data_IF_004298380435
#
_entry.id   IF_004298380435
#
_cell.length_a   1.000
_cell.length_b   1.000
_cell.length_c   1.000
_cell.angle_alpha   90.00
_cell.angle_beta   90.00
_cell.angle_gamma   90.00
#
_symmetry.space_group_name_H-M   'P 1'
#
loop_
_entity.id
_entity.type
_entity.pdbx_description
1 polymer ?
#
# COMPACT_ATOMS: atom_id res chain seq x y z
N UNK A 1 24.53 25.35 36.64
CA UNK A 1 23.85 24.81 35.84
C UNK A 1 23.44 24.04 35.47
N UNK A 2 22.31 23.30 35.86
CA UNK A 2 22.02 21.84 36.22
C UNK A 2 20.79 21.58 34.74
N UNK A 3 21.05 20.91 33.59
CA UNK A 3 20.14 20.58 32.58
C UNK A 3 19.54 19.71 32.99
N UNK A 4 18.20 19.75 33.35
CA UNK A 4 17.60 18.92 33.51
C UNK A 4 17.18 18.58 32.21
N UNK A 5 17.79 16.74 32.02
CA UNK A 5 17.16 16.19 30.56
C UNK A 5 16.29 15.10 31.03
N UNK A 6 15.00 16.40 31.26
CA UNK A 6 13.80 15.45 31.11
C UNK A 6 13.70 13.80 29.91
N UNK A 7 13.28 12.60 30.61
CA UNK A 7 13.28 11.97 29.26
C UNK A 7 12.11 11.81 28.77
N UNK A 8 11.76 12.54 27.90
CA UNK A 8 10.56 12.30 27.12
C UNK A 8 10.13 11.05 27.57
N UNK A 9 8.73 10.49 27.70
CA UNK A 9 7.90 8.91 27.07
C UNK A 9 7.46 9.22 25.87
N UNK A 10 7.64 7.79 25.15
CA UNK A 10 7.95 7.79 23.58
C UNK A 10 6.81 8.51 23.61
N UNK A 11 6.05 8.81 22.09
CA UNK A 11 4.70 9.27 21.74
C UNK A 11 4.44 8.89 20.73
N UNK A 12 3.08 8.05 20.17
CA UNK A 12 2.70 7.51 19.35
C UNK A 12 1.85 8.36 18.67
N UNK A 13 2.24 8.45 17.08
CA UNK A 13 1.91 8.91 16.09
C UNK A 13 0.97 7.56 15.11
N UNK A 14 -0.09 8.32 14.87
CA UNK A 14 -0.80 7.26 13.62
C UNK A 14 -1.18 7.87 12.10
N UNK A 15 -0.30 7.00 11.58
CA UNK A 15 -0.51 7.17 9.74
C UNK A 15 -1.79 6.80 9.26
N UNK A 16 -2.32 7.54 8.35
CA UNK A 16 -3.39 7.16 7.10
C UNK A 16 -2.11 6.72 6.15
N UNK A 17 -2.59 5.72 5.23
CA UNK A 17 -2.24 5.58 4.01
C UNK A 17 -2.15 6.65 3.13
N UNK A 18 -1.47 7.09 2.37
CA UNK A 18 -1.53 8.20 1.52
C UNK A 18 -1.61 7.85 0.26
N UNK A 19 -0.99 6.99 -0.50
CA UNK A 19 -1.75 5.78 -1.48
C UNK A 19 -1.88 4.44 -1.58
N UNK A 20 -2.93 3.55 -1.78
CA UNK A 20 -2.85 2.64 -2.18
C UNK A 20 -2.93 2.02 -3.53
N UNK A 21 -2.58 1.06 -4.11
CA UNK A 21 -3.20 0.32 -5.64
C UNK A 21 -2.95 -0.98 -5.51
N UNK A 22 -3.71 -1.83 -6.20
CA UNK A 22 -3.54 -3.00 -6.55
C UNK A 22 -2.70 -3.47 -7.31
N UNK A 23 -1.30 -4.28 -7.50
CA UNK A 23 -0.79 -4.66 -9.25
C UNK A 23 -1.68 -5.48 -9.45
N UNK A 24 -2.42 -6.08 -10.33
CA UNK A 24 -2.99 -7.09 -10.86
C UNK A 24 -1.93 -8.13 -12.00
N UNK A 25 -1.52 -9.09 -11.47
CA UNK A 25 -0.73 -10.09 -12.54
C UNK A 25 -1.51 -9.68 -14.08
N UNK A 26 -0.93 -9.29 -14.92
CA UNK A 26 -1.20 -8.86 -16.16
C UNK A 26 0.18 -9.02 -17.39
N UNK A 27 -0.34 -9.57 -18.08
CA UNK A 27 1.03 -9.22 -19.29
C UNK A 27 0.92 -8.04 -20.17
N UNK A 28 -0.04 -7.41 -20.01
CA UNK A 28 0.37 -6.23 -20.92
C UNK A 28 0.52 -5.17 -19.60
N UNK A 29 0.57 -5.36 -18.30
CA UNK A 29 1.20 -4.56 -17.14
C UNK A 29 -0.26 -3.05 -17.33
N UNK A 30 -1.30 -3.62 -17.53
CA UNK A 30 -2.70 -2.56 -18.21
C UNK A 30 -3.69 -2.13 -17.45
N UNK A 31 -3.90 -2.91 -16.36
CA UNK A 31 -4.66 -3.20 -14.92
C UNK A 31 -4.36 -2.91 -13.60
N UNK A 32 -4.69 -2.02 -13.02
CA UNK A 32 -4.91 -1.20 -12.00
C UNK A 32 -6.05 -1.23 -11.00
N UNK A 33 -6.11 -0.34 -10.00
CA UNK A 33 -7.06 -0.11 -9.02
C UNK A 33 -6.61 0.75 -8.26
N UNK A 34 -6.31 1.95 -8.17
CA UNK A 34 -5.46 3.15 -7.20
C UNK A 34 -6.82 3.96 -6.42
N UNK A 35 -8.42 4.15 -7.06
CA UNK A 35 -9.19 4.44 -6.37
C UNK A 35 -10.37 3.73 -6.50
N UNK A 36 -10.17 2.36 -6.11
CA UNK A 36 -11.05 1.34 -5.56
C UNK A 36 -11.23 1.61 -3.98
N UNK A 37 -11.95 0.63 -3.17
CA UNK A 37 -12.72 0.64 -2.13
C UNK A 37 -11.39 -0.41 -1.01
N UNK A 38 -10.93 -1.17 -2.07
CA UNK A 38 -10.42 -1.83 -1.54
C UNK A 38 -8.84 -2.20 -2.72
N UNK A 39 -7.80 -2.81 -1.74
CA UNK A 39 -6.54 -3.62 -2.50
C UNK A 39 -6.50 -4.98 -1.70
N UNK A 40 -5.84 -5.42 -2.67
CA UNK A 40 -5.76 -6.98 -2.83
C UNK A 40 -4.16 -7.66 -2.81
N UNK A 41 -4.09 -8.74 -2.05
CA UNK A 41 -3.09 -9.35 -2.07
C UNK A 41 -3.13 -10.96 -2.06
N UNK A 42 -2.48 -11.34 -2.91
CA UNK A 42 -2.73 -13.34 -2.48
C UNK A 42 -2.74 -13.95 -4.01
N UNK A 43 -3.41 -14.44 -4.04
CA UNK A 43 -4.02 -15.67 -5.64
C UNK A 43 -5.47 -15.71 -5.39
N UNK A 44 -5.85 -15.34 -6.78
CA UNK A 44 -7.67 -15.62 -6.84
C UNK A 44 -7.69 -17.20 -7.10
N UNK A 45 -8.91 -17.62 -7.68
CA UNK A 45 -9.12 -18.99 -7.91
C UNK A 45 -9.09 -19.45 -8.95
N UNK A 46 -8.86 -18.64 -10.31
CA UNK A 46 -8.07 -18.47 -11.24
C UNK A 46 -6.49 -18.67 -11.44
N UNK A 47 -5.50 -18.88 -10.55
CA UNK A 47 -4.56 -18.34 -10.35
C UNK A 47 -3.68 -17.63 -10.78
N UNK A 48 -4.22 -15.99 -11.03
CA UNK A 48 -3.70 -15.32 -10.95
C UNK A 48 -3.24 -14.07 -9.87
N UNK A 49 -2.20 -13.50 -9.92
CA UNK A 49 -1.81 -13.02 -8.27
C UNK A 49 -2.21 -11.41 -8.65
N UNK A 50 -2.53 -11.27 -6.93
CA UNK A 50 -2.50 -9.46 -6.82
C UNK A 50 -1.43 -9.83 -5.91
N UNK A 51 -1.09 -7.80 -6.01
CA UNK A 51 0.34 -7.40 -4.84
C UNK A 51 -0.29 -6.13 -4.40
N UNK A 52 -0.49 -6.25 -3.13
CA UNK A 52 -1.03 -4.78 -2.73
C UNK A 52 0.02 -3.66 -2.28
N UNK A 53 0.42 -2.49 -2.75
CA UNK A 53 1.26 -1.54 -2.34
C UNK A 53 0.21 -0.21 -1.62
N UNK A 54 0.74 0.02 -0.57
CA UNK A 54 0.23 1.00 0.63
C UNK A 54 1.84 1.71 0.93
N UNK A 55 1.40 3.30 0.94
CA UNK A 55 2.88 4.40 1.83
C UNK A 55 1.85 4.67 2.44
N UNK A 56 2.92 5.45 3.16
CA UNK A 56 2.43 6.79 4.69
C UNK A 56 3.70 7.37 4.16
N UNK A 57 3.26 8.47 4.32
CA UNK A 57 4.05 9.75 4.65
C UNK A 57 4.76 10.07 5.78
N UNK A 58 5.56 9.60 6.44
CA UNK A 58 6.45 9.34 8.10
C UNK A 58 7.13 10.31 7.93
N UNK A 59 7.73 11.19 6.75
CA UNK A 59 8.71 12.15 7.40
C UNK A 59 7.90 13.24 7.43
N UNK A 60 6.66 13.67 6.74
CA UNK A 60 5.96 14.68 6.90
C UNK A 60 5.39 14.49 8.13
N UNK A 61 5.12 13.44 8.78
CA UNK A 61 4.43 13.54 9.77
C UNK A 61 4.81 12.99 11.22
N UNK A 62 6.36 12.66 11.23
CA UNK A 62 7.08 12.55 12.21
C UNK A 62 7.93 13.32 12.40
N UNK A 63 8.08 14.16 13.39
CA UNK A 63 9.39 15.16 13.66
C UNK A 63 10.69 14.85 13.45
N UNK A 64 11.36 15.90 12.54
CA UNK A 64 12.80 15.44 12.11
C UNK A 64 13.89 15.38 13.47
N UNK A 65 14.51 14.28 13.74
CA UNK A 65 15.21 14.36 14.46
C UNK A 65 14.96 13.46 15.23
N UNK A 66 13.44 12.76 15.46
CA UNK A 66 13.29 12.15 16.28
C UNK A 66 13.29 10.42 15.82
N UNK A 67 13.70 9.74 16.94
CA UNK A 67 13.65 7.95 16.96
C UNK A 67 12.86 6.99 16.82
N UNK A 68 12.36 6.55 15.97
CA UNK A 68 11.75 5.43 15.38
C UNK A 68 11.59 4.43 16.73
N UNK A 69 11.25 4.07 17.46
CA UNK A 69 11.43 2.83 18.55
C UNK A 69 10.73 2.01 18.03
N UNK A 70 9.34 1.85 17.74
CA UNK A 70 8.30 1.03 17.10
C UNK A 70 7.93 1.12 15.94
N UNK A 71 7.46 0.43 15.39
CA UNK A 71 6.37 0.54 13.85
C UNK A 71 5.19 -0.64 13.91
N UNK A 72 3.62 -0.49 14.08
CA UNK A 72 2.70 -1.17 13.84
C UNK A 72 2.06 -0.91 12.35
N UNK A 73 1.69 -1.74 11.87
CA UNK A 73 0.73 -2.10 10.81
C UNK A 73 -0.46 -2.72 11.45
N UNK A 74 -1.70 -1.93 10.88
CA UNK A 74 -3.07 -2.67 10.95
C UNK A 74 -4.02 -2.75 9.68
N UNK A 75 -3.92 -3.72 9.56
CA UNK A 75 -4.83 -4.15 7.87
C UNK A 75 -6.30 -4.88 8.33
N UNK A 76 -7.12 -4.37 7.74
CA UNK A 76 -8.62 -5.04 7.59
C UNK A 76 -8.80 -5.60 6.54
N UNK A 77 -9.01 -7.50 6.76
CA UNK A 77 -9.17 -8.03 5.98
C UNK A 77 -10.75 -8.22 5.91
N UNK A 78 -11.50 -7.49 5.09
CA UNK A 78 -12.50 -7.20 4.45
C UNK A 78 -13.52 -8.65 3.55
N UNK A 79 -12.60 -9.28 3.05
CA UNK A 79 -12.62 -10.65 2.06
C UNK A 79 -11.03 -11.46 2.21
N UNK A 80 -11.79 -13.05 2.25
CA UNK A 80 -10.77 -13.65 2.07
C UNK A 80 -11.65 -15.50 1.55
N UNK A 81 -10.90 -16.16 0.47
CA UNK A 81 -11.13 -17.34 -0.31
C UNK A 81 -10.12 -18.44 1.24
N UNK A 82 -9.50 -17.80 1.83
CA UNK A 82 -8.32 -18.85 2.08
C UNK A 82 -8.32 -18.71 3.42
N UNK A 83 -8.13 -20.01 4.29
CA UNK A 83 -7.34 -20.08 5.34
C UNK A 83 -6.75 -19.35 6.35
N UNK A 84 -6.22 -18.95 6.78
CA UNK A 84 -4.75 -18.21 7.58
C UNK A 84 -3.81 -18.65 6.68
N UNK A 85 -3.25 -17.53 6.03
CA UNK A 85 -2.10 -17.24 5.32
C UNK A 85 -0.58 -16.10 6.16
N UNK A 86 0.30 -16.35 5.83
CA UNK A 86 1.26 -15.19 6.25
C UNK A 86 0.98 -14.34 4.76
N UNK A 87 1.28 -13.02 5.04
CA UNK A 87 1.23 -11.88 4.65
C UNK A 87 2.93 -11.30 4.81
N UNK A 88 3.36 -10.93 4.06
CA UNK A 88 4.91 -10.56 3.68
C UNK A 88 4.77 -9.23 3.46
N UNK A 89 5.39 -8.34 3.76
CA UNK A 89 5.77 -6.67 3.45
C UNK A 89 7.04 -6.73 3.71
N UNK A 90 7.38 -6.49 1.53
CA UNK A 90 8.42 -5.59 1.73
C UNK A 90 8.42 -3.90 1.10
N UNK A 91 9.74 -3.43 1.24
CA UNK A 91 10.13 -2.32 1.07
C UNK A 91 9.85 -2.09 -0.53
N UNK A 92 9.49 -1.10 -1.14
CA UNK A 92 9.59 -0.52 -2.58
C UNK A 92 10.69 -0.20 -2.51
N UNK A 93 11.25 -0.23 -3.40
CA UNK A 93 12.88 0.60 -3.62
C UNK A 93 12.78 1.67 -4.84
N UNK A 94 11.36 1.89 -5.53
CA UNK A 94 11.27 2.67 -6.47
C UNK A 94 9.87 3.43 -6.00
N UNK A 95 9.74 4.61 -6.20
CA UNK A 95 8.13 5.36 -6.04
C UNK A 95 7.56 5.02 -7.13
N UNK A 96 6.20 4.90 -7.01
CA UNK A 96 4.71 4.77 -7.41
C UNK A 96 3.78 5.51 -7.53
N UNK A 97 2.97 5.39 -8.84
CA UNK A 97 1.85 6.26 -8.62
C UNK A 97 0.30 5.31 -8.39
N UNK A 98 -0.25 5.85 -7.77
CA UNK A 98 -2.00 5.91 -7.44
C UNK A 98 -2.68 5.42 -8.35
N UNK A 99 -2.41 6.55 -9.34
CA UNK A 99 -3.46 7.05 -10.80
C UNK A 99 -5.34 7.02 -10.07
N UNK A 100 -6.19 7.15 -10.81
CA UNK A 100 -7.74 6.66 -10.29
C UNK A 100 -8.27 5.63 -11.17
N UNK A 101 -7.59 4.68 -11.08
CA UNK A 101 -8.51 3.25 -11.61
C UNK A 101 -9.39 2.98 -10.72
N UNK A 102 -10.98 3.32 -11.12
CA UNK A 102 -11.74 2.31 -10.01
C UNK A 102 -12.76 1.30 -10.46
N UNK A 103 -12.39 0.17 -10.10
CA UNK A 103 -12.57 -0.94 -10.38
C UNK A 103 -13.86 -1.06 -10.44
N UNK A 104 -15.09 -1.79 -10.96
CA UNK A 104 -16.01 -1.90 -10.43
C UNK A 104 -16.41 -3.32 -9.41
N UNK A 105 -17.39 -3.13 -8.74
CA UNK A 105 -17.99 -4.27 -8.01
C UNK A 105 -17.08 -4.83 -7.12
N UNK A 106 -16.84 -6.11 -6.92
CA UNK A 106 -15.59 -6.71 -5.90
C UNK A 106 -14.48 -6.41 -6.18
N UNK A 107 -13.93 -5.75 -7.63
CA UNK A 107 -12.70 -4.93 -7.85
C UNK A 107 -11.80 -6.02 -7.86
N UNK A 108 -12.08 -7.39 -7.68
CA UNK A 108 -10.74 -8.40 -7.57
C UNK A 108 -9.88 -8.92 -8.70
N UNK A 109 -10.97 -8.62 -10.34
CA UNK A 109 -10.19 -8.56 -11.56
C UNK A 109 -9.13 -7.17 -12.09
N UNK A 110 -9.70 -5.68 -11.17
CA UNK A 110 -9.45 -4.15 -11.41
C UNK A 110 -9.77 -3.74 -12.31
N UNK A 111 -9.39 -3.14 -12.71
CA UNK A 111 -9.86 -2.25 -14.36
C UNK A 111 -8.89 -1.57 -15.02
N UNK A 112 -8.96 -0.61 -16.17
CA UNK A 112 -7.48 -0.11 -17.01
C UNK A 112 -7.73 0.77 -16.41
N UNK A 113 -5.61 0.73 -16.24
CA UNK A 113 -5.03 1.46 -15.63
C UNK A 113 -5.13 3.18 -16.20
N UNK A 114 -5.05 3.86 -15.37
CA UNK A 114 -4.80 5.25 -15.51
C UNK A 114 -3.63 6.21 -16.23
N UNK A 115 -2.91 6.67 -16.64
CA UNK A 115 -1.63 7.64 -17.07
C UNK A 115 -1.02 7.86 -15.19
N UNK A 116 -0.07 7.33 -14.88
CA UNK A 116 0.16 7.42 -13.81
C UNK A 116 0.02 6.20 -13.03
N UNK A 117 -0.81 5.49 -13.09
CA UNK A 117 -0.80 4.45 -12.51
C UNK A 117 0.36 3.47 -12.30
N UNK A 118 0.48 2.67 -10.82
CA UNK A 118 1.46 1.78 -11.12
C UNK A 118 0.46 0.39 -11.33
N UNK A 119 1.14 -0.53 -12.22
CA UNK A 119 0.65 -1.95 -12.52
C UNK A 119 1.42 -2.76 -12.81
N UNK A 120 1.36 -3.98 -12.78
CA UNK A 120 2.31 -5.28 -12.91
C UNK A 120 4.09 -4.75 -13.27
N UNK A 121 3.82 -3.89 -14.46
CA UNK A 121 5.06 -3.83 -15.62
C UNK A 121 5.71 -2.46 -15.10
N UNK A 122 4.82 -1.70 -14.81
CA UNK A 122 4.63 0.06 -14.37
C UNK A 122 5.09 0.55 -13.11
N UNK A 123 6.09 0.96 -12.78
CA UNK A 123 5.89 2.03 -11.62
C UNK A 123 4.76 3.03 -12.02
N UNK A 124 5.21 3.78 -13.14
CA UNK A 124 4.11 5.10 -13.70
C UNK A 124 3.26 4.80 -15.17
N UNK A 125 2.29 3.98 -15.54
CA UNK A 125 1.64 3.75 -16.16
C UNK A 125 1.35 4.44 -17.34
N UNK A 126 1.76 4.22 -18.42
CA UNK A 126 2.01 5.76 -19.81
C UNK A 126 0.83 5.01 -21.10
N UNK A 127 -0.33 5.33 -21.05
CA UNK A 127 -0.94 5.11 -22.27
C UNK A 127 0.14 4.84 -23.81
#
# INVERSE_FOLDING_TARGET
MSEHRSSQAPVRVTLRPTKDNTLYEDSKGSVSNGAGAHFFAGVTDIEMIRRGVIAFDVAGEIPAGSTILSATLELYLSRTNSPTQAITLHRLLADWGEGNSNAPENEGTGTRATTGSATWLHTFYND
#
